data_IF_503695603638
#
_entry.id   IF_503695603638
#
_cell.length_a   1.000
_cell.length_b   1.000
_cell.length_c   1.000
_cell.angle_alpha   90.00
_cell.angle_beta   90.00
_cell.angle_gamma   90.00
#
_symmetry.space_group_name_H-M   'P 1'
#
loop_
_entity.id
_entity.type
_entity.pdbx_description
1 polymer ?
#
# COMPACT_ATOMS: atom_id res chain seq x y z
N UNK A 1 19.14 -26.81 10.39
CA UNK A 1 19.96 -25.32 10.75
C UNK A 1 19.25 -24.36 10.05
N UNK A 2 18.37 -23.73 10.67
CA UNK A 2 17.94 -22.56 9.80
C UNK A 2 19.36 -21.35 9.60
N UNK A 3 19.17 -21.02 8.66
CA UNK A 3 20.10 -20.30 7.87
C UNK A 3 20.21 -19.17 8.41
N UNK A 4 20.17 -18.58 9.07
CA UNK A 4 20.72 -17.05 9.72
C UNK A 4 20.78 -16.10 8.92
N UNK A 5 19.54 -15.89 7.56
CA UNK A 5 20.08 -15.11 6.75
C UNK A 5 19.93 -13.22 7.47
N UNK A 6 20.67 -13.03 7.28
CA UNK A 6 20.94 -11.09 7.87
C UNK A 6 19.87 -10.56 7.33
N UNK A 7 18.68 -9.86 7.91
CA UNK A 7 17.93 -9.13 7.39
C UNK A 7 18.31 -8.28 7.44
N UNK A 8 18.21 -7.62 6.15
CA UNK A 8 18.73 -5.98 5.74
C UNK A 8 17.75 -5.26 6.68
N UNK A 9 18.49 -3.95 7.16
CA UNK A 9 17.80 -3.07 7.57
C UNK A 9 17.26 -2.27 6.45
N UNK A 10 15.42 -1.64 7.19
CA UNK A 10 15.39 -0.91 6.22
C UNK A 10 13.98 0.46 6.81
N UNK A 11 14.42 1.37 7.15
CA UNK A 11 13.42 2.06 7.12
C UNK A 11 12.51 3.32 5.80
N UNK A 12 11.34 3.61 6.72
CA UNK A 12 10.61 4.70 6.02
C UNK A 12 9.64 5.62 6.70
N UNK A 13 9.64 7.03 6.16
CA UNK A 13 8.71 7.71 6.45
C UNK A 13 8.41 8.57 4.90
N UNK A 14 6.68 8.33 5.28
CA UNK A 14 6.26 8.33 4.12
C UNK A 14 4.84 8.97 4.27
N UNK A 15 4.16 9.69 3.50
CA UNK A 15 2.96 10.47 3.41
C UNK A 15 2.09 9.44 2.94
N UNK A 16 1.39 8.59 3.18
CA UNK A 16 -0.04 7.83 3.03
C UNK A 16 -1.25 8.30 2.28
N UNK A 17 -1.98 7.63 1.28
CA UNK A 17 -2.91 7.87 0.93
C UNK A 17 -3.84 6.25 0.63
N UNK A 18 -4.82 6.41 1.26
CA UNK A 18 -5.73 5.12 0.88
C UNK A 18 -7.26 5.50 1.14
N UNK A 19 -7.62 4.32 0.27
CA UNK A 19 -8.97 3.99 -0.32
C UNK A 19 -9.38 2.45 -0.05
N UNK A 20 -10.67 2.47 0.57
CA UNK A 20 -11.20 1.23 0.65
C UNK A 20 -12.75 1.54 0.47
N UNK A 21 -13.49 -0.41 -0.02
CA UNK A 21 -14.47 -0.07 -0.52
C UNK A 21 -15.54 0.12 0.84
N UNK A 22 -15.13 -0.26 2.04
CA UNK A 22 -16.25 0.10 3.09
C UNK A 22 -16.46 1.42 3.22
N UNK A 23 -17.57 1.47 3.80
CA UNK A 23 -17.38 2.29 5.14
C UNK A 23 -16.56 3.40 5.55
N UNK A 24 -16.51 4.41 6.09
CA UNK A 24 -15.63 5.13 7.22
C UNK A 24 -15.05 4.00 8.26
N UNK A 25 -13.91 4.03 8.43
CA UNK A 25 -13.24 2.73 9.02
C UNK A 25 -13.11 1.84 8.57
N UNK A 26 -11.96 0.95 9.23
CA UNK A 26 -11.83 -0.40 8.47
C UNK A 26 -12.70 -1.39 9.37
N UNK A 27 -13.73 -1.74 9.33
CA UNK A 27 -14.67 -2.79 9.98
C UNK A 27 -13.75 -3.68 10.52
N UNK A 28 -13.38 -4.58 9.54
CA UNK A 28 -12.51 -5.89 10.07
C UNK A 28 -11.20 -5.37 11.15
N UNK A 29 -10.76 -4.31 11.55
CA UNK A 29 -10.07 -4.13 12.52
C UNK A 29 -10.79 -3.76 13.90
N UNK A 30 -12.29 -4.09 13.94
CA UNK A 30 -12.94 -4.11 15.53
C UNK A 30 -13.75 -5.48 15.35
N UNK A 31 -13.14 -6.64 14.62
CA UNK A 31 -13.98 -7.81 14.28
C UNK A 31 -15.11 -8.16 13.48
N UNK A 32 -15.30 -6.72 12.52
CA UNK A 32 -16.44 -6.71 12.03
C UNK A 32 -16.56 -7.57 10.62
N UNK A 33 -17.52 -7.77 10.18
CA UNK A 33 -17.64 -8.02 8.67
C UNK A 33 -17.50 -6.73 7.76
N UNK A 34 -16.30 -6.85 6.65
CA UNK A 34 -16.37 -5.51 5.80
C UNK A 34 -17.81 -4.87 4.91
N UNK A 35 -17.92 -4.21 4.95
CA UNK A 35 -19.38 -3.07 4.66
C UNK A 35 -19.98 -3.50 3.40
N UNK A 36 -19.43 -4.19 2.06
CA UNK A 36 -19.71 -4.74 1.04
C UNK A 36 -19.78 -6.11 1.00
N UNK A 37 -19.16 -6.83 2.01
CA UNK A 37 -18.68 -8.24 2.11
C UNK A 37 -17.78 -8.74 1.46
N UNK A 38 -17.23 -7.66 0.79
CA UNK A 38 -15.77 -8.07 0.34
C UNK A 38 -14.81 -6.65 0.62
N UNK A 39 -13.12 -7.02 0.35
CA UNK A 39 -12.54 -5.72 1.10
C UNK A 39 -11.68 -6.00 -0.51
N UNK A 40 -11.75 -4.28 -0.94
CA UNK A 40 -11.10 -3.59 -2.00
C UNK A 40 -10.18 -2.69 -1.68
N UNK A 41 -8.94 -2.61 -1.73
CA UNK A 41 -8.13 -1.45 -0.77
C UNK A 41 -7.59 -0.87 -1.82
N UNK A 42 -6.44 0.45 -2.02
CA UNK A 42 -5.91 1.03 -3.17
C UNK A 42 -5.13 1.85 -2.21
N UNK A 43 -3.95 1.74 -1.81
CA UNK A 43 -2.44 2.57 -0.87
C UNK A 43 -1.60 3.35 -2.19
N UNK A 44 -1.22 4.22 -1.98
CA UNK A 44 -0.02 5.34 -2.27
C UNK A 44 0.63 5.59 -0.90
N UNK A 45 2.01 5.29 -0.66
CA UNK A 45 3.20 5.57 -0.09
C UNK A 45 4.25 6.59 -1.06
N UNK A 46 4.16 7.72 -0.74
CA UNK A 46 5.43 8.88 -0.74
C UNK A 46 6.44 9.18 -0.05
N UNK A 47 7.40 8.23 -0.43
CA UNK A 47 8.67 8.41 0.53
C UNK A 47 9.01 9.56 0.55
N UNK A 48 8.86 10.15 1.91
CA UNK A 48 9.49 11.81 2.44
C UNK A 48 11.30 11.66 2.53
N UNK A 49 11.20 10.00 3.21
CA UNK A 49 12.93 9.69 3.91
C UNK A 49 13.01 8.32 3.71
N UNK A 50 13.98 7.29 3.22
CA UNK A 50 13.85 6.17 3.62
C UNK A 50 14.82 5.01 2.92
N UNK A 51 15.26 4.11 3.26
CA UNK A 51 16.20 4.07 3.05
C UNK A 51 16.13 1.93 2.99
N UNK A 52 16.89 0.94 2.20
CA UNK A 52 16.83 0.07 2.27
C UNK A 52 18.91 -0.77 2.12
N UNK A 53 19.19 -1.39 3.76
CA UNK A 53 20.40 -0.79 3.62
C UNK A 53 20.81 0.16 3.15
N UNK A 54 22.25 -0.01 2.18
CA UNK A 54 23.01 1.35 1.23
C UNK A 54 21.95 2.00 0.42
N UNK A 55 20.85 1.29 -0.36
CA UNK A 55 20.31 2.54 -0.62
C UNK A 55 19.19 3.10 -0.81
N UNK A 56 18.72 4.29 -1.14
CA UNK A 56 18.12 5.40 -1.05
C UNK A 56 16.94 5.66 -1.34
N UNK A 57 15.76 5.58 -1.03
CA UNK A 57 14.46 5.43 -1.54
C UNK A 57 13.74 6.58 -1.03
N UNK A 58 14.36 7.88 -0.73
CA UNK A 58 13.86 9.43 -0.46
C UNK A 58 13.51 9.91 -2.01
N UNK A 59 12.59 10.13 -1.95
CA UNK A 59 11.70 10.58 -2.98
C UNK A 59 10.93 9.77 -3.70
N UNK A 60 11.56 8.79 -3.64
CA UNK A 60 10.14 7.42 -4.60
C UNK A 60 8.82 7.61 -4.06
N UNK A 61 8.16 7.07 -4.51
CA UNK A 61 7.13 6.63 -4.52
C UNK A 61 6.55 4.78 -4.67
N UNK A 62 5.46 4.31 -4.39
CA UNK A 62 5.25 3.59 -4.61
C UNK A 62 3.62 2.96 -4.42
N UNK A 63 2.72 1.96 -4.30
CA UNK A 63 1.61 2.01 -3.87
C UNK A 63 0.98 0.50 -4.59
N UNK A 64 -0.03 -0.12 -3.98
CA UNK A 64 -0.38 -1.81 -3.98
C UNK A 64 -2.05 -1.32 -3.77
N UNK A 65 -2.91 -2.30 -5.01
CA UNK A 65 -3.79 -2.61 -4.68
C UNK A 65 -4.39 -3.92 -4.40
N UNK A 66 -5.56 -4.37 -3.70
CA UNK A 66 -5.39 -5.12 -3.16
C UNK A 66 -6.97 -6.21 -3.78
N UNK A 67 -7.55 -7.58 -3.22
CA UNK A 67 -8.45 -7.31 -3.71
C UNK A 67 -8.64 -8.66 -2.71
N UNK A 68 -9.71 -8.86 -1.36
CA UNK A 68 -10.04 -10.02 -0.41
C UNK A 68 -11.82 -10.74 -1.14
N UNK A 69 -11.92 -11.76 -1.44
CA UNK A 69 -13.63 -12.00 -1.31
C UNK A 69 -14.25 -11.58 -0.61
N UNK A 70 -13.31 -12.07 0.83
CA UNK A 70 -14.49 -11.20 2.03
C UNK A 70 -13.53 -10.86 2.96
N UNK A 71 -13.10 -10.78 4.54
CA UNK A 71 -12.49 -10.01 5.49
C UNK A 71 -11.62 -10.43 4.92
N UNK A 72 -10.45 -9.93 4.89
CA UNK A 72 -8.99 -9.68 4.94
C UNK A 72 -8.09 -10.87 5.62
N UNK A 73 -8.68 -11.09 6.75
CA UNK A 73 -8.06 -12.05 7.79
C UNK A 73 -8.29 -13.66 7.28
N UNK A 74 -9.53 -13.61 6.76
CA UNK A 74 -9.82 -15.07 5.86
C UNK A 74 -9.04 -15.73 4.64
N UNK A 75 -7.79 -14.08 4.05
CA UNK A 75 -7.35 -14.90 3.31
C UNK A 75 -7.31 -14.89 1.64
N UNK A 76 -6.60 -15.23 0.83
CA UNK A 76 -7.18 -15.38 -0.72
C UNK A 76 -7.05 -14.37 -1.80
N UNK A 77 -6.34 -13.41 -1.11
CA UNK A 77 -6.25 -12.24 -1.62
C UNK A 77 -5.17 -12.22 -2.59
N UNK A 78 -6.10 -11.39 -3.72
CA UNK A 78 -5.08 -10.86 -4.75
C UNK A 78 -4.44 -9.39 -4.33
N UNK A 79 -3.31 -9.43 -4.81
CA UNK A 79 -2.61 -8.43 -4.47
C UNK A 79 -1.58 -7.73 -5.79
N UNK A 80 -1.89 -6.54 -6.07
CA UNK A 80 -1.07 -5.92 -7.01
C UNK A 80 0.58 -4.89 -6.61
N UNK A 81 1.27 -4.50 -7.26
CA UNK A 81 2.30 -3.24 -7.00
C UNK A 81 2.28 -2.93 -7.90
N UNK A 82 2.37 -1.04 -7.32
CA UNK A 82 2.58 0.07 -8.26
C UNK A 82 3.98 0.76 -8.01
N UNK A 83 5.03 0.72 -8.45
CA UNK A 83 6.45 1.14 -8.31
C UNK A 83 7.04 2.04 -9.60
N UNK A 84 7.17 2.95 -9.06
CA UNK A 84 7.66 4.61 -9.35
C UNK A 84 8.81 3.95 -10.09
N UNK A 85 7.97 4.61 -11.51
CA UNK A 85 9.38 4.36 -12.46
C UNK A 85 10.16 4.71 -13.07
N UNK A 86 10.40 5.80 -11.67
CA UNK A 86 11.78 7.25 -11.92
C UNK A 86 12.88 6.24 -11.03
N UNK A 87 12.50 5.27 -10.51
CA UNK A 87 13.38 4.54 -9.66
C UNK A 87 14.17 3.65 -10.22
N UNK A 88 15.52 3.55 -10.12
CA UNK A 88 16.88 2.25 -11.13
C UNK A 88 16.57 0.94 -10.13
N UNK A 89 17.24 0.24 -10.97
CA UNK A 89 17.05 -1.78 -10.71
C UNK A 89 17.07 -1.74 -9.40
N UNK A 90 18.12 -1.07 -8.24
CA UNK A 90 18.66 -1.30 -6.74
C UNK A 90 17.11 -1.00 -6.02
N UNK A 91 16.96 0.47 -6.50
CA UNK A 91 15.45 1.12 -6.05
C UNK A 91 14.47 0.15 -6.10
N UNK A 92 14.35 -0.11 -7.54
CA UNK A 92 12.78 -1.23 -7.73
C UNK A 92 13.00 -2.66 -6.82
N UNK A 93 14.45 -3.42 -6.62
CA UNK A 93 14.21 -4.41 -5.89
C UNK A 93 14.30 -4.10 -4.10
N UNK A 94 14.69 -3.17 -3.75
CA UNK A 94 14.58 -2.83 -2.53
C UNK A 94 13.11 -2.45 -2.51
N UNK A 95 12.10 -1.56 -2.49
CA UNK A 95 10.75 -1.66 -3.08
C UNK A 95 10.17 -3.12 -2.93
N UNK A 96 10.75 -3.97 -3.95
CA UNK A 96 9.93 -5.28 -3.85
C UNK A 96 10.22 -6.24 -2.91
N UNK A 97 11.32 -5.74 -2.18
CA UNK A 97 11.92 -6.87 -1.00
C UNK A 97 11.35 -6.14 0.14
N UNK A 98 10.96 -5.01 0.39
CA UNK A 98 10.24 -4.44 1.38
C UNK A 98 8.72 -4.57 1.30
N UNK A 99 8.12 -4.44 0.49
CA UNK A 99 6.70 -5.09 0.21
C UNK A 99 6.55 -6.23 0.02
N UNK A 100 7.62 -7.23 -0.02
CA UNK A 100 7.23 -8.79 0.21
C UNK A 100 7.38 -9.25 1.45
N UNK A 101 7.40 -8.68 2.75
CA UNK A 101 7.56 -8.66 3.75
C UNK A 101 8.38 -9.60 4.34
N UNK A 102 9.27 -10.21 3.50
CA UNK A 102 10.48 -10.60 3.92
C UNK A 102 11.39 -10.59 5.41
N UNK A 103 11.50 -9.37 4.77
CA UNK A 103 12.29 -7.97 5.91
C UNK A 103 11.58 -7.78 7.48
N UNK A 104 10.44 -8.53 7.41
CA UNK A 104 9.73 -7.84 8.94
C UNK A 104 8.88 -7.00 8.17
N UNK A 105 8.96 -6.21 9.29
CA UNK A 105 7.48 -4.39 8.99
C UNK A 105 6.50 -4.64 8.54
N UNK A 106 5.80 -3.94 9.92
CA UNK A 106 4.05 -3.87 9.62
C UNK A 106 3.77 -2.73 9.27
N UNK A 107 3.04 -2.61 7.69
CA UNK A 107 2.18 -3.66 7.59
C UNK A 107 2.49 -4.90 6.56
N UNK A 108 4.06 -4.83 5.97
CA UNK A 108 3.98 -5.59 4.79
C UNK A 108 4.42 -7.15 5.52
N UNK A 109 4.92 -7.28 6.65
CA UNK A 109 5.30 -8.67 6.98
C UNK A 109 3.73 -9.20 7.14
N UNK A 110 2.62 -9.25 7.03
CA UNK A 110 1.57 -9.58 7.12
C UNK A 110 0.67 -10.38 5.76
N UNK A 111 0.81 -9.53 5.36
CA UNK A 111 0.36 -9.44 3.53
C UNK A 111 0.56 -11.07 2.78
N UNK A 112 1.72 -11.99 2.70
CA UNK A 112 2.52 -12.61 2.32
C UNK A 112 1.51 -14.13 3.12
N UNK A 113 1.03 -14.12 4.51
CA UNK A 113 0.28 -14.86 4.70
C UNK A 113 -1.17 -15.22 4.08
N UNK A 114 -1.67 -13.51 3.77
CA UNK A 114 -2.87 -13.20 3.46
C UNK A 114 -3.17 -13.43 1.76
N UNK A 115 -1.96 -13.12 1.03
CA UNK A 115 -2.17 -13.39 -0.60
C UNK A 115 -2.07 -14.47 -1.28
N UNK A 116 -2.83 -15.04 -2.09
CA UNK A 116 -2.66 -15.98 -2.90
C UNK A 116 -2.60 -16.21 -4.26
N UNK A 117 -2.66 -14.78 -4.95
CA UNK A 117 -2.59 -14.62 -6.53
C UNK A 117 -2.08 -12.95 -6.45
N UNK A 118 -0.64 -13.21 -6.46
CA UNK A 118 0.14 -11.89 -6.53
C UNK A 118 -0.05 -11.56 -8.21
N UNK A 119 -0.21 -10.26 -8.13
CA UNK A 119 -0.03 -9.36 -9.42
C UNK A 119 1.60 -9.05 -9.62
N UNK A 120 1.79 -9.07 -11.14
CA UNK A 120 3.41 -8.93 -11.50
C UNK A 120 3.30 -7.39 -11.56
N UNK A 121 4.38 -6.75 -10.29
CA UNK A 121 4.17 -5.01 -10.69
C UNK A 121 4.04 -4.20 -11.79
N UNK A 122 3.73 -3.25 -11.57
CA UNK A 122 3.60 -2.09 -13.09
C UNK A 122 4.55 -1.09 -12.12
N UNK A 123 5.15 -0.77 -13.30
CA UNK A 123 5.94 0.48 -13.18
C UNK A 123 5.30 1.79 -13.83
N UNK A 124 5.11 3.11 -12.62
CA UNK A 124 4.10 4.00 -13.35
C UNK A 124 4.76 5.42 -13.05
N UNK A 125 4.23 6.54 -13.61
CA UNK A 125 4.26 7.89 -12.78
C UNK A 125 3.59 7.90 -11.85
N UNK A 126 4.23 8.85 -10.42
CA UNK A 126 3.24 9.31 -9.28
C UNK A 126 3.02 10.62 -9.59
N UNK A 127 2.07 11.15 -9.24
CA UNK A 127 1.86 12.63 -9.07
C UNK A 127 1.18 13.04 -7.94
N UNK A 128 1.59 13.44 -7.17
CA UNK A 128 1.10 13.87 -5.92
C UNK A 128 0.55 15.53 -5.82
N UNK A 129 -0.28 15.63 -5.46
CA UNK A 129 -0.87 17.58 -5.29
C UNK A 129 -1.48 17.31 -3.75
N UNK A 130 -0.58 17.68 -3.23
CA UNK A 130 -0.91 17.79 -1.67
C UNK A 130 -1.14 19.07 -1.41
N UNK A 131 -2.63 19.07 -0.92
CA UNK A 131 -3.49 20.35 -0.68
C UNK A 131 -4.21 20.17 0.74
N UNK A 132 -4.19 19.63 1.43
CA UNK A 132 -4.20 19.29 2.77
C UNK A 132 -5.83 18.68 2.55
N UNK A 133 -7.67 18.67 2.70
CA UNK A 133 -8.79 17.69 2.62
C UNK A 133 -8.63 17.81 0.82
N UNK A 134 -7.95 18.66 0.32
CA UNK A 134 -8.21 18.26 -1.47
C UNK A 134 -7.42 17.53 -1.88
N UNK A 135 -6.66 16.85 -1.48
CA UNK A 135 -5.03 16.16 -2.05
C UNK A 135 -5.99 15.02 -2.83
N UNK A 136 -4.62 14.79 -3.89
CA UNK A 136 -5.40 13.76 -4.83
C UNK A 136 -3.53 13.15 -5.02
N UNK A 137 -3.66 11.67 -5.57
CA UNK A 137 -2.69 11.15 -6.36
C UNK A 137 -2.99 11.06 -7.25
N UNK A 138 -2.28 10.44 -8.60
CA UNK A 138 -2.48 9.60 -9.85
C UNK A 138 -1.40 9.11 -9.57
N UNK A 139 -1.76 7.69 -9.95
CA UNK A 139 -0.55 6.64 -10.18
C UNK A 139 -0.32 5.92 -11.82
N UNK A 140 -0.19 6.82 -12.77
CA UNK A 140 -0.18 6.94 -14.32
C UNK A 140 -1.57 6.75 -14.75
N UNK A 141 -1.38 6.13 -15.64
CA UNK A 141 -2.90 5.31 -16.10
C UNK A 141 -4.05 4.41 -15.15
N UNK A 142 -3.11 3.56 -14.19
CA UNK A 142 -3.58 2.34 -13.62
C UNK A 142 -4.38 2.76 -12.83
N UNK A 143 -4.14 3.97 -11.65
CA UNK A 143 -5.73 4.74 -10.47
C UNK A 143 -4.96 6.27 -10.88
N UNK A 144 -5.99 6.72 -9.81
CA UNK A 144 -6.20 7.80 -9.52
C UNK A 144 -6.82 8.19 -7.88
N UNK A 145 -6.51 8.22 -6.77
CA UNK A 145 -7.08 8.69 -5.63
C UNK A 145 -7.43 10.56 -5.05
N UNK A 146 -8.32 10.88 -4.80
CA UNK A 146 -8.79 11.94 -3.85
C UNK A 146 -9.03 11.54 -2.59
N UNK A 147 -8.87 12.80 -1.86
CA UNK A 147 -9.16 13.08 -0.60
C UNK A 147 -10.79 13.20 -1.00
N UNK A 148 -11.58 13.52 -0.12
CA UNK A 148 -12.73 13.82 0.19
C UNK A 148 -13.41 13.82 1.92
N UNK A 149 -13.55 14.87 2.78
CA UNK A 149 -13.86 14.79 3.92
C UNK A 149 -15.33 13.73 3.76
N UNK A 150 -15.05 13.34 5.26
CA UNK A 150 -16.50 12.40 5.68
C UNK A 150 -17.70 13.08 6.23
N UNK A 151 -18.70 12.92 5.13
CA UNK A 151 -19.76 13.15 5.44
C UNK A 151 -20.40 12.95 6.31
N UNK A 152 -21.71 13.63 7.15
CA UNK A 152 -22.30 13.65 8.30
C UNK A 152 -23.56 12.56 7.26
N UNK A 153 -24.00 11.40 7.82
CA UNK A 153 -24.84 10.12 7.50
C UNK A 153 -26.12 10.51 7.22
N UNK A 154 -26.42 11.77 8.29
CA UNK A 154 -28.22 12.16 8.10
C UNK A 154 -28.29 13.39 7.45
N UNK A 155 -27.56 14.18 7.43
CA UNK A 155 -27.14 15.61 7.11
C UNK A 155 -27.24 15.60 5.84
N UNK A 156 -25.65 14.97 5.33
CA UNK A 156 -24.97 15.01 4.17
C UNK A 156 -23.90 16.29 3.86
N UNK A 157 -24.02 16.61 5.07
CA UNK A 157 -23.11 18.26 5.45
C UNK A 157 -21.48 17.17 5.50
#
# INVERSE_FOLDING_TARGET
>A
MVSNEEKVQWSLEADYFQACSCDYGCPCEFEAPPTQGFCEGIGAYRITQGNYGSVSLNGLAFGFYVRFPEAMHLGNGTLGLLIDEGSDAQQRDALLQITSGKHGGLPFEVFPALITDPIDPRFVSFQFDLRGRDSTVTMGDAASMAFEPVKNPVTGE
#
